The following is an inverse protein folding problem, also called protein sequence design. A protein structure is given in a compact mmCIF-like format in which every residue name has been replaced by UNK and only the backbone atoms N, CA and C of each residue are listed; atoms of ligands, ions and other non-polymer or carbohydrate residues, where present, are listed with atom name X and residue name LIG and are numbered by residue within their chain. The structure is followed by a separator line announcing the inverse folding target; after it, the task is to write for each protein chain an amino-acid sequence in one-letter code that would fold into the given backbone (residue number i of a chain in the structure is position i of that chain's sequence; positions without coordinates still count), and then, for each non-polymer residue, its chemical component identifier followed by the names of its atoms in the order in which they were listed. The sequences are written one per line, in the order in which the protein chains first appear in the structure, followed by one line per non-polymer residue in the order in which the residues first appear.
data_IF_694987718106
#
_entry.id   IF_694987718106
#
_cell.length_a   1.000
_cell.length_b   1.000
_cell.length_c   1.000
_cell.angle_alpha   90.00
_cell.angle_beta   90.00
_cell.angle_gamma   90.00
#
_symmetry.space_group_name_H-M   'P 1'
#
loop_
_entity.id
_entity.type
_entity.pdbx_description
1 polymer ?
#
# COMPACT_ATOMS: atom_id res chain seq x y z
N UNK A 1 -28.88 51.35 8.46
CA UNK A 1 -29.51 50.28 7.38
C UNK A 1 -29.09 48.97 8.25
N UNK A 2 -30.03 48.20 8.45
CA UNK A 2 -30.04 46.78 9.02
C UNK A 2 -29.36 45.79 8.32
N UNK A 3 -28.28 45.59 8.70
CA UNK A 3 -27.68 43.83 7.88
C UNK A 3 -28.31 43.34 8.68
N UNK A 4 -29.36 42.87 8.31
CA UNK A 4 -30.29 41.38 8.38
C UNK A 4 -29.16 40.56 8.29
N UNK A 5 -29.02 40.12 10.24
CA UNK A 5 -28.30 38.74 10.10
C UNK A 5 -28.54 37.58 9.57
N UNK A 6 -27.87 37.51 8.02
CA UNK A 6 -28.50 36.43 7.85
C UNK A 6 -28.15 34.87 8.65
N UNK A 7 -29.31 34.33 9.32
CA UNK A 7 -28.95 33.45 10.03
C UNK A 7 -27.88 32.39 8.73
N UNK A 8 -26.65 31.79 9.17
CA UNK A 8 -25.89 30.95 8.12
C UNK A 8 -26.84 29.29 7.93
N UNK A 9 -26.75 29.06 7.18
CA UNK A 9 -27.09 27.68 6.41
C UNK A 9 -26.53 26.63 7.03
N UNK A 10 -26.55 26.26 8.57
CA UNK A 10 -25.74 24.84 8.65
C UNK A 10 -25.67 23.58 8.43
N UNK A 11 -27.07 23.52 7.94
CA UNK A 11 -27.00 22.13 7.00
C UNK A 11 -26.65 22.07 5.81
N UNK A 12 -26.48 23.09 4.88
CA UNK A 12 -25.79 23.02 3.96
C UNK A 12 -24.05 22.84 3.92
N UNK A 13 -24.23 23.43 4.73
CA UNK A 13 -22.23 23.56 5.61
C UNK A 13 -21.64 22.37 5.89
N UNK A 14 -22.74 21.97 6.88
CA UNK A 14 -22.15 20.36 7.01
C UNK A 14 -21.89 19.35 6.45
N UNK A 15 -23.16 19.45 5.42
CA UNK A 15 -23.21 18.23 3.63
C UNK A 15 -22.11 18.75 3.19
N UNK A 16 -21.24 19.87 2.76
CA UNK A 16 -20.31 20.03 2.20
C UNK A 16 -19.28 19.52 3.05
N UNK A 17 -18.85 19.83 4.12
CA UNK A 17 -18.01 19.25 4.91
C UNK A 17 -17.81 17.88 5.18
N UNK A 18 -19.13 17.48 5.02
CA UNK A 18 -19.35 15.98 5.00
C UNK A 18 -18.19 15.00 3.57
N UNK A 19 -18.21 15.89 2.45
CA UNK A 19 -17.79 15.58 1.62
C UNK A 19 -16.58 16.38 1.17
N UNK A 20 -16.11 17.58 1.97
CA UNK A 20 -14.60 17.33 1.61
C UNK A 20 -13.71 16.50 3.00
N UNK A 21 -14.23 16.56 3.84
CA UNK A 21 -13.48 15.19 4.25
C UNK A 21 -13.21 13.83 3.86
N UNK A 22 -14.74 13.39 3.18
CA UNK A 22 -14.28 12.26 2.09
C UNK A 22 -13.06 12.84 1.13
N UNK A 23 -12.96 13.45 0.67
CA UNK A 23 -11.91 13.90 -0.50
C UNK A 23 -10.58 14.27 0.40
N UNK A 24 -10.73 14.56 1.54
CA UNK A 24 -9.26 15.08 2.28
C UNK A 24 -8.55 13.12 2.74
N UNK A 25 -9.93 12.76 3.72
CA UNK A 25 -9.69 11.25 3.88
C UNK A 25 -8.67 10.57 2.58
N UNK A 26 -9.32 10.63 1.09
CA UNK A 26 -8.60 9.69 0.34
C UNK A 26 -7.37 10.10 -0.08
N UNK A 27 -7.07 11.46 -0.44
CA UNK A 27 -6.05 11.91 -0.25
C UNK A 27 -4.92 11.51 1.24
N UNK A 28 -5.33 11.78 2.10
CA UNK A 28 -4.53 11.48 3.11
C UNK A 28 -4.26 9.66 3.00
N UNK A 29 -4.96 9.60 3.22
CA UNK A 29 -5.16 7.50 3.27
C UNK A 29 -3.91 6.88 1.93
N UNK A 30 -4.44 7.81 0.64
CA UNK A 30 -3.16 7.51 -0.57
C UNK A 30 -2.30 8.18 -0.30
N UNK A 31 -1.82 9.01 0.26
CA UNK A 31 -0.74 9.87 1.43
C UNK A 31 0.60 8.85 2.12
N UNK A 32 -0.63 8.55 3.04
CA UNK A 32 -0.51 7.49 4.30
C UNK A 32 0.50 6.06 3.69
N UNK A 33 -0.19 5.73 2.51
CA UNK A 33 0.53 4.26 2.38
C UNK A 33 1.41 4.54 1.27
N UNK A 34 1.34 5.23 0.33
CA UNK A 34 2.20 5.57 -0.51
C UNK A 34 3.85 6.24 0.58
N UNK A 35 3.68 6.76 2.10
CA UNK A 35 4.91 7.28 2.43
C UNK A 35 5.59 5.52 3.15
N UNK A 36 5.13 5.23 3.04
CA UNK A 36 5.31 3.55 3.90
C UNK A 36 6.30 3.10 2.82
N UNK A 37 6.29 3.34 1.32
CA UNK A 37 6.96 2.57 0.59
C UNK A 37 8.26 3.46 0.54
N UNK A 38 7.89 4.41 0.57
CA UNK A 38 9.13 5.47 0.25
C UNK A 38 9.97 5.68 1.71
N UNK A 39 9.66 5.58 3.14
CA UNK A 39 10.12 5.25 4.08
C UNK A 39 11.05 3.61 4.26
N UNK A 40 10.20 3.15 3.05
CA UNK A 40 10.61 1.23 3.79
C UNK A 40 9.79 0.63 5.02
N UNK A 41 8.96 1.46 5.53
CA UNK A 41 8.05 0.63 6.74
C UNK A 41 6.98 0.90 6.51
N UNK A 42 6.51 -0.03 7.92
CA UNK A 42 5.10 0.14 8.75
C UNK A 42 5.08 1.32 9.59
N UNK A 43 3.59 2.40 9.67
CA UNK A 43 3.64 3.15 10.53
C UNK A 43 2.47 2.84 10.80
N UNK A 44 2.35 1.73 11.80
CA UNK A 44 0.96 1.31 12.67
C UNK A 44 0.89 2.43 13.95
N UNK A 45 1.12 1.42 14.96
CA UNK A 45 1.34 2.13 16.24
C UNK A 45 2.53 2.56 16.34
N UNK A 46 3.80 1.85 15.91
CA UNK A 46 4.99 2.51 15.79
C UNK A 46 5.93 2.60 14.68
N UNK A 47 6.69 3.15 14.31
CA UNK A 47 7.76 2.84 13.10
C UNK A 47 8.42 1.24 12.68
N UNK A 48 8.06 0.40 11.88
CA UNK A 48 8.39 -0.64 11.77
C UNK A 48 9.38 -0.88 10.34
N UNK A 49 10.60 -1.06 10.25
CA UNK A 49 11.46 -0.70 9.15
C UNK A 49 11.02 -2.24 8.44
N UNK A 50 11.08 -2.22 7.36
CA UNK A 50 10.92 -3.01 6.27
C UNK A 50 12.58 -4.26 6.38
N UNK A 51 12.42 -5.88 6.03
CA UNK A 51 13.77 -6.02 5.85
C UNK A 51 14.74 -5.95 4.94
N UNK A 52 15.56 -5.29 5.35
CA UNK A 52 16.32 -4.81 4.33
C UNK A 52 16.27 -5.60 2.57
N UNK A 53 16.99 -5.08 1.32
CA UNK A 53 17.16 -6.00 0.50
C UNK A 53 18.82 -6.57 0.87
N UNK A 54 18.98 -8.20 0.43
CA UNK A 54 20.30 -8.85 0.29
C UNK A 54 20.98 -8.12 -0.45
N UNK A 55 20.39 -7.39 -1.55
CA UNK A 55 21.28 -7.02 -2.35
C UNK A 55 21.23 -5.33 -2.58
N UNK A 56 23.10 -4.33 -2.67
CA UNK A 56 22.99 -3.28 -2.97
C UNK A 56 22.68 -2.46 -4.55
N UNK A 57 20.98 -2.74 -4.36
CA UNK A 57 21.01 -1.88 -5.77
C UNK A 57 20.84 0.00 -5.37
N UNK A 58 20.20 0.56 -6.31
CA UNK A 58 20.41 2.02 -6.24
C UNK A 58 18.92 2.22 -5.91
N UNK A 59 17.82 1.58 -6.11
CA UNK A 59 16.15 1.47 -6.02
C UNK A 59 15.84 1.06 -4.62
N UNK A 60 14.36 1.78 -4.37
CA UNK A 60 14.12 1.66 -3.09
C UNK A 60 13.50 0.19 -3.33
N UNK A 61 13.34 -0.55 -1.99
CA UNK A 61 12.56 -1.52 -2.09
C UNK A 61 11.04 -1.95 -2.56
N UNK A 62 10.58 -2.55 -3.24
CA UNK A 62 9.66 -2.89 -3.93
C UNK A 62 9.08 -1.00 -4.82
N UNK A 63 10.07 -0.64 -5.33
CA UNK A 63 9.75 0.19 -6.16
C UNK A 63 10.92 0.49 -7.36
N UNK A 64 10.84 -0.67 -7.88
CA UNK A 64 11.99 -0.99 -8.82
C UNK A 64 11.15 -0.62 -10.55
N UNK A 65 9.99 -1.60 -10.55
CA UNK A 65 8.80 -1.70 -11.38
C UNK A 65 7.90 -0.60 -10.97
N UNK A 66 7.71 0.11 -9.80
CA UNK A 66 6.86 0.43 -9.14
C UNK A 66 5.23 0.15 -9.39
N UNK A 67 5.31 -1.48 -10.25
CA UNK A 67 3.50 -1.71 -10.80
C UNK A 67 2.75 -1.66 -9.03
N UNK A 68 3.41 -2.83 -8.15
CA UNK A 68 2.65 -2.44 -6.54
C UNK A 68 2.56 -1.12 -6.06
N UNK A 69 2.93 -0.49 -6.04
CA UNK A 69 2.99 0.89 -5.60
C UNK A 69 1.96 2.00 -6.53
N UNK A 70 1.96 1.67 -7.67
CA UNK A 70 0.72 2.20 -8.79
C UNK A 70 -0.41 1.28 -8.54
N UNK A 71 -1.13 0.48 -7.87
CA UNK A 71 -1.77 -0.20 -8.30
C UNK A 71 -3.03 0.18 -7.04
N UNK A 72 -1.76 0.69 -5.96
CA UNK A 72 -2.89 1.22 -4.84
C UNK A 72 -4.07 2.17 -4.86
N UNK A 73 -5.29 2.31 -5.29
CA UNK A 73 -5.98 3.09 -5.65
C UNK A 73 -7.62 3.08 -4.38
N UNK A 74 -7.98 3.80 -4.52
CA UNK A 74 -9.42 3.79 -4.01
C UNK A 74 -10.13 2.98 -4.68
N UNK A 75 -10.46 2.01 -3.77
CA UNK A 75 -11.64 0.89 -4.80
C UNK A 75 -13.33 0.96 -4.38
N UNK A 76 -13.58 1.97 -3.22
CA UNK A 76 -14.98 2.83 -2.95
C UNK A 76 -14.85 3.90 -1.92
N UNK A 77 -15.32 4.78 -2.40
CA UNK A 77 -15.73 6.03 -1.47
C UNK A 77 -16.92 6.67 -1.07
N UNK A 78 -17.23 6.81 0.21
CA UNK A 78 -18.43 7.07 0.68
C UNK A 78 -18.40 8.04 1.91
N UNK A 79 -18.96 8.97 2.10
CA UNK A 79 -18.89 10.18 3.07
C UNK A 79 -18.68 9.17 4.71
N UNK A 80 -19.23 8.23 4.32
CA UNK A 80 -19.04 7.51 6.01
C UNK A 80 -17.59 6.95 5.71
N UNK A 81 -17.30 5.64 4.60
CA UNK A 81 -16.04 5.07 4.73
C UNK A 81 -15.75 5.08 3.25
N UNK A 82 -13.90 5.15 3.35
CA UNK A 82 -13.04 5.33 2.20
C UNK A 82 -12.72 3.86 2.15
N UNK A 83 -12.53 2.97 1.04
CA UNK A 83 -12.10 1.47 0.95
C UNK A 83 -10.84 2.06 -0.07
N UNK A 84 -9.50 1.57 0.51
CA UNK A 84 -8.56 1.41 -0.54
C UNK A 84 -8.11 -0.05 -0.69
N UNK A 85 -8.02 -0.26 -1.94
CA UNK A 85 -7.19 -1.84 -2.21
C UNK A 85 -6.11 -1.79 -3.25
N UNK A 86 -5.12 -2.77 -3.43
CA UNK A 86 -3.90 -3.10 -4.22
C UNK A 86 -4.15 -4.14 -5.04
N UNK A 87 -4.29 -3.59 -6.23
CA UNK A 87 -4.46 -4.84 -7.52
C UNK A 87 -3.73 -5.68 -7.80
N UNK A 88 -2.28 -5.19 -7.37
CA UNK A 88 -1.00 -6.25 -7.59
C UNK A 88 -1.27 -7.71 -6.85
N UNK A 89 -1.39 -9.05 -7.94
CA UNK A 89 -1.50 -10.05 -7.71
C UNK A 89 -0.84 -10.77 -6.65
N UNK A 90 0.26 -9.57 -6.04
CA UNK A 90 1.45 -9.97 -5.11
C UNK A 90 1.03 -9.27 -4.28
N UNK A 91 0.60 -8.47 -4.01
CA UNK A 91 0.12 -7.38 -3.08
C UNK A 91 -0.21 -7.84 -1.49
N UNK A 92 -0.69 -8.96 -1.36
CA UNK A 92 -1.04 -9.54 -0.13
C UNK A 92 0.24 -10.05 0.24
N UNK A 93 0.70 -11.27 -0.59
CA UNK A 93 1.36 -11.67 0.24
C UNK A 93 3.17 -10.66 0.73
N UNK A 94 3.31 -9.86 -0.22
CA UNK A 94 4.04 -8.60 -0.14
C UNK A 94 3.53 -7.92 1.36
N UNK A 95 1.99 -7.35 1.71
CA UNK A 95 1.52 -6.95 2.75
C UNK A 95 1.72 -8.14 4.05
N UNK A 96 1.50 -9.33 3.93
CA UNK A 96 1.06 -10.04 5.58
C UNK A 96 2.64 -10.70 5.19
N UNK A 97 3.20 -10.78 4.48
CA UNK A 97 4.67 -12.28 3.88
C UNK A 97 3.54 -13.69 4.32
N UNK A 98 4.94 -14.48 3.77
CA UNK A 98 4.46 -15.90 3.90
C UNK A 98 5.86 -16.27 2.88
N UNK A 99 4.86 -18.15 2.68
CA UNK A 99 5.85 -19.28 2.18
C UNK A 99 4.91 -19.45 1.00
N UNK A 100 5.64 -19.01 -0.16
CA UNK A 100 4.97 -19.62 -1.24
C UNK A 100 5.79 -21.00 -1.67
N UNK A 101 4.91 -22.28 -2.24
CA UNK A 101 5.08 -23.61 -2.68
C UNK A 101 4.93 -23.31 -4.35
N UNK A 102 5.73 -23.10 -4.86
CA UNK A 102 5.61 -22.98 -6.62
C UNK A 102 6.49 -24.24 -6.96
N UNK A 103 4.85 -24.87 -8.11
CA UNK A 103 4.78 -26.39 -8.54
C UNK A 103 6.58 -25.97 -9.48
N UNK A 104 6.97 -27.12 -9.78
CA UNK A 104 7.81 -27.23 -10.85
C UNK A 104 7.39 -28.24 -11.70
N UNK A 105 6.89 -27.09 -13.11
CA UNK A 105 6.14 -27.77 -14.20
C UNK A 105 7.65 -28.09 -15.63
N UNK A 106 6.88 -28.69 -16.13
CA UNK A 106 7.69 -29.49 -17.34
C UNK A 106 8.43 -27.75 -17.96
N UNK A 107 7.41 -26.73 -18.42
CA UNK A 107 8.00 -25.96 -18.96
C UNK A 107 9.06 -24.88 -18.10
N UNK A 108 8.84 -25.01 -16.61
CA UNK A 108 10.00 -24.27 -16.23
C UNK A 108 10.78 -25.15 -16.17
N UNK A 109 11.02 -26.57 -16.46
CA UNK A 109 12.53 -27.20 -16.46
C UNK A 109 13.20 -27.11 -18.08
N UNK A 110 12.21 -26.95 -18.57
CA UNK A 110 12.51 -26.41 -20.15
C UNK A 110 13.67 -25.04 -20.08
N UNK A 111 12.33 -24.30 -19.24
CA UNK A 111 13.18 -22.85 -19.21
C UNK A 111 14.67 -22.58 -18.38
N UNK A 112 14.54 -23.92 -17.14
CA UNK A 112 16.03 -23.85 -16.79
C UNK A 112 17.15 -24.79 -17.66
N UNK A 113 16.96 -25.31 -18.55
CA UNK A 113 17.62 -26.05 -19.39
C UNK A 113 18.41 -24.36 -20.63
N UNK A 114 17.05 -24.10 -21.24
CA UNK A 114 17.87 -22.86 -21.59
C UNK A 114 18.77 -21.80 -21.30
N UNK A 115 18.27 -21.47 -19.64
CA UNK A 115 19.31 -20.98 -18.83
C UNK A 115 20.15 -20.69 -18.83
N UNK A 116 20.18 -22.51 -18.49
CA UNK A 116 21.72 -23.48 -18.48
C UNK A 116 22.39 -22.77 -19.76
N UNK A 117 22.05 -23.07 -20.74
CA UNK A 117 22.36 -23.41 -21.98
C UNK A 117 23.29 -21.84 -22.36
N UNK A 118 22.04 -20.67 -22.18
CA UNK A 118 22.81 -19.59 -22.29
C UNK A 118 23.58 -18.52 -21.38
N UNK A 119 23.74 -19.28 -20.04
CA UNK A 119 24.66 -18.36 -18.92
C UNK A 119 25.55 -19.28 -18.78
N UNK A 120 25.78 -21.03 -18.53
CA UNK A 120 26.67 -21.72 -18.31
C UNK A 120 26.56 -22.23 -16.83
N UNK A 121 25.78 -21.12 -16.09
CA UNK A 121 26.00 -21.48 -14.88
C UNK A 121 25.33 -23.03 -13.97
N UNK A 122 25.76 -23.36 -13.38
CA UNK A 122 25.34 -24.92 -12.68
C UNK A 122 24.20 -24.72 -12.55
N UNK A 123 23.56 -23.60 -11.60
CA UNK A 123 22.24 -23.97 -10.55
C UNK A 123 21.54 -24.03 -11.34
N UNK A 124 21.27 -23.48 -12.94
CA UNK A 124 19.85 -23.72 -13.70
C UNK A 124 20.32 -25.44 -14.08
N UNK A 125 20.65 -26.09 -14.28
CA UNK A 125 20.93 -27.30 -14.64
C UNK A 125 20.60 -28.77 -13.38
N UNK A 126 21.07 -27.89 -12.00
CA UNK A 126 20.32 -28.32 -10.74
C UNK A 126 18.77 -28.55 -10.69
N UNK A 127 18.45 -27.26 -11.08
CA UNK A 127 17.31 -26.29 -10.94
C UNK A 127 16.34 -27.31 -11.98
N UNK A 128 17.18 -27.84 -12.94
CA UNK A 128 16.53 -28.84 -13.89
C UNK A 128 16.33 -29.87 -13.63
N UNK A 129 16.90 -30.44 -12.99
CA UNK A 129 16.87 -32.11 -13.15
C UNK A 129 16.25 -32.23 -11.52
N UNK A 130 16.16 -31.36 -10.56
CA UNK A 130 15.54 -31.16 -9.30
C UNK A 130 14.39 -32.44 -9.38
N UNK A 131 14.68 -33.61 -8.07
CA UNK A 131 13.59 -34.26 -8.54
C UNK A 131 12.27 -34.04 -7.16
N UNK A 132 12.34 -32.64 -6.98
CA UNK A 132 11.49 -31.80 -6.10
C UNK A 132 10.26 -31.68 -7.23
N UNK A 133 8.80 -31.72 -6.58
CA UNK A 133 7.54 -31.09 -7.18
C UNK A 133 7.57 -29.67 -7.32
N UNK A 134 8.17 -28.71 -6.23
CA UNK A 134 7.90 -28.21 -5.68
C UNK A 134 9.16 -26.73 -5.08
N UNK A 135 9.18 -25.61 -5.66
CA UNK A 135 9.98 -24.38 -4.84
C UNK A 135 9.12 -23.77 -3.59
N UNK A 136 9.85 -24.17 -2.76
CA UNK A 136 9.70 -23.50 -1.17
C UNK A 136 10.16 -21.61 -1.29
N UNK A 137 9.23 -20.74 -1.44
CA UNK A 137 10.37 -19.66 -1.64
C UNK A 137 9.43 -18.14 -0.09
N UNK A 138 10.01 -18.31 0.70
CA UNK A 138 9.87 -17.03 1.62
C UNK A 138 9.89 -15.81 1.24
N UNK A 139 8.93 -14.94 1.67
CA UNK A 139 8.54 -13.89 1.42
C UNK A 139 8.49 -12.65 2.70
N UNK A 140 9.26 -12.46 2.78
CA UNK A 140 9.65 -11.17 4.32
C UNK A 140 7.97 -10.54 4.30
N UNK A 141 7.76 -9.82 5.16
CA UNK A 141 6.21 -9.28 5.50
C UNK A 141 6.95 -7.69 5.34
N UNK A 142 6.35 -6.94 4.28
CA UNK A 142 6.53 -5.59 4.09
C UNK A 142 5.12 -5.32 3.99
N UNK A 143 5.05 -4.59 5.35
CA UNK A 143 3.44 -4.40 5.20
C UNK A 143 3.19 -2.54 5.32
N UNK A 144 2.54 -2.58 4.20
CA UNK A 144 2.34 -1.26 3.55
C UNK A 144 0.74 -0.61 3.82
N UNK A 145 -0.30 -1.71 3.98
CA UNK A 145 -1.61 -1.54 4.69
C UNK A 145 -1.80 -1.72 5.51
N UNK A 146 -3.07 -1.45 6.23
CA UNK A 146 -3.51 -2.37 7.45
C UNK A 146 -4.22 -1.52 8.68
N UNK A 147 -4.82 -1.60 9.94
CA UNK A 147 -4.84 -0.43 10.51
C UNK A 147 -3.45 -0.46 11.34
N UNK A 148 -4.14 1.28 11.17
CA UNK A 148 -2.52 1.71 12.03
C UNK A 148 -3.22 3.40 12.95
N UNK A 149 -2.87 3.20 14.30
CA UNK A 149 -3.35 4.06 15.26
C UNK A 149 -2.78 5.69 14.99
N UNK A 150 -1.29 5.56 14.51
CA UNK A 150 -0.76 6.84 13.97
C UNK A 150 -1.97 7.71 12.88
N UNK A 151 -2.31 6.83 11.94
CA UNK A 151 -3.09 7.12 10.63
C UNK A 151 -4.25 7.66 11.54
N UNK A 152 -5.23 7.36 12.53
CA UNK A 152 -6.49 7.60 12.83
C UNK A 152 -6.09 8.41 13.96
N UNK A 153 -4.95 9.02 14.29
CA UNK A 153 -4.47 10.17 15.11
C UNK A 153 -4.23 11.21 14.13
N UNK A 154 -3.69 11.35 13.54
CA UNK A 154 -3.47 12.34 12.20
C UNK A 154 -4.68 12.45 11.13
N UNK A 155 -5.34 11.93 10.86
CA UNK A 155 -7.06 11.64 10.78
C UNK A 155 -8.04 12.96 11.54
N UNK A 156 -8.22 12.38 12.48
CA UNK A 156 -8.38 12.75 13.74
C UNK A 156 -8.40 14.59 13.79
N UNK A 157 -7.17 14.66 13.65
CA UNK A 157 -6.89 16.03 14.04
C UNK A 157 -7.23 16.63 12.68
N UNK A 158 -6.84 16.28 12.00
CA UNK A 158 -7.27 16.87 10.50
C UNK A 158 -9.00 17.22 10.57
N UNK A 159 -9.80 16.31 10.46
CA UNK A 159 -10.78 16.13 10.96
C UNK A 159 -11.86 17.13 11.82
N UNK A 160 -10.85 17.23 12.75
CA UNK A 160 -11.52 18.23 14.15
C UNK A 160 -10.94 19.99 13.58
N UNK A 161 -9.59 19.87 12.74
CA UNK A 161 -9.11 20.76 12.34
C UNK A 161 -10.05 21.50 11.39
N UNK A 162 -10.74 21.06 10.52
CA UNK A 162 -11.46 21.38 9.27
C UNK A 162 -12.66 21.83 9.81
N UNK A 163 -13.01 21.19 10.89
CA UNK A 163 -14.71 21.55 11.64
C UNK A 163 -14.20 22.94 12.35
N UNK A 164 -13.35 23.10 13.10
CA UNK A 164 -13.25 24.37 14.04
C UNK A 164 -13.20 25.54 12.74
N UNK A 165 -12.20 25.48 11.49
CA UNK A 165 -11.40 26.32 10.70
C UNK A 165 -13.29 26.73 10.46
N UNK A 166 -13.91 25.76 9.65
CA UNK A 166 -15.17 26.25 9.29
C UNK A 166 -16.29 26.87 9.83
N UNK A 167 -16.35 26.45 11.07
CA UNK A 167 -17.51 26.76 12.29
C UNK A 167 -16.90 28.55 12.89
N UNK A 168 -15.35 28.99 12.26
CA UNK A 168 -14.48 29.75 13.63
C UNK A 168 -15.13 31.39 13.19
N UNK A 169 -16.19 31.62 12.12
CA UNK A 169 -16.28 32.81 11.94
C UNK A 169 -18.12 32.71 11.78
N UNK A 170 -18.85 31.99 12.03
CA UNK A 170 -20.06 31.80 12.83
C UNK A 170 -20.48 32.59 14.18
#
# INVERSE_FOLDING_TARGET
MNTINQMPDFMAMAEQLKLDLQSDAEIMGTDFIHNNFYKEGWHGSSFEAWEQKKQSNSYQLLRVTNYLFNSIQVASSTTERVIWEADAPYAQIHNEGGVLNIPITERSRKFFWFMFKATGEEKWKWMALTKNERFTVKIDKRQFMGDSEIFTSDWEAHAINEIITRFKHL
#
